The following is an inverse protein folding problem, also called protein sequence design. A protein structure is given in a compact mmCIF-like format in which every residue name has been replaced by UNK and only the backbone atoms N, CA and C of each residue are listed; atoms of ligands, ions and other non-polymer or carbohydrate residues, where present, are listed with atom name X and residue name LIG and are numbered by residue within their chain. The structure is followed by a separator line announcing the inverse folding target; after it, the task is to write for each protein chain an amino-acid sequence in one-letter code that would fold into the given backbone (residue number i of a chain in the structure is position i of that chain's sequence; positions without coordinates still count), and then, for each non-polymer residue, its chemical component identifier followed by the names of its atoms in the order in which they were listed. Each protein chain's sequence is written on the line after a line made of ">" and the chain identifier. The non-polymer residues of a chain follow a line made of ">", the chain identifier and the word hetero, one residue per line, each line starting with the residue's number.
data_IF_848168703607
#
_entry.id   IF_848168703607
#
_cell.length_a   1.000
_cell.length_b   1.000
_cell.length_c   1.000
_cell.angle_alpha   90.00
_cell.angle_beta   90.00
_cell.angle_gamma   90.00
#
_symmetry.space_group_name_H-M   'P 1'
#
loop_
_entity.id
_entity.type
_entity.pdbx_description
1 polymer ?
#
# COMPACT_ATOMS: atom_id res chain seq x y z
N UNK A 1 3.07 -27.31 -34.25
CA UNK A 1 2.41 -26.34 -34.23
C UNK A 1 1.70 -26.20 -33.27
N UNK A 2 2.49 -25.64 -32.14
CA UNK A 2 2.25 -24.17 -31.71
C UNK A 2 2.28 -23.95 -30.80
N UNK A 3 2.35 -23.80 -29.52
CA UNK A 3 3.38 -22.28 -29.31
C UNK A 3 4.22 -23.13 -28.00
N UNK A 4 5.90 -22.98 -28.23
CA UNK A 4 6.55 -22.66 -26.91
C UNK A 4 6.44 -21.07 -26.34
N UNK A 5 5.60 -21.31 -25.77
CA UNK A 5 5.62 -19.98 -24.87
C UNK A 5 7.08 -19.87 -24.27
N UNK A 6 7.72 -18.72 -24.18
CA UNK A 6 8.91 -18.41 -24.18
C UNK A 6 8.89 -18.55 -22.41
N UNK A 7 9.79 -19.39 -21.96
CA UNK A 7 10.37 -19.64 -20.44
C UNK A 7 11.94 -19.08 -20.67
N UNK A 8 11.84 -18.11 -19.32
CA UNK A 8 12.99 -17.07 -19.30
C UNK A 8 14.24 -18.45 -19.20
N UNK A 9 14.90 -18.29 -19.38
CA UNK A 9 16.22 -19.24 -19.91
C UNK A 9 16.90 -19.29 -18.43
N UNK A 10 16.52 -18.53 -17.66
CA UNK A 10 17.70 -18.75 -16.22
C UNK A 10 16.23 -18.89 -15.11
N UNK A 11 15.18 -18.34 -15.11
CA UNK A 11 14.85 -19.10 -14.09
C UNK A 11 13.33 -19.99 -14.43
N UNK A 12 12.99 -20.43 -15.90
CA UNK A 12 11.81 -21.06 -16.17
C UNK A 12 10.65 -20.59 -16.12
N UNK A 13 10.49 -19.50 -15.41
CA UNK A 13 8.91 -18.76 -15.30
C UNK A 13 8.74 -18.63 -17.34
N UNK A 14 6.86 -18.84 -17.40
CA UNK A 14 7.07 -18.13 -18.33
C UNK A 14 6.82 -16.37 -18.73
N UNK A 15 6.92 -15.85 -19.42
CA UNK A 15 7.20 -14.35 -20.30
C UNK A 15 5.61 -13.80 -19.45
N UNK A 16 4.48 -14.68 -19.89
CA UNK A 16 3.15 -13.69 -19.41
C UNK A 16 2.66 -14.06 -17.76
N UNK A 17 3.35 -14.57 -17.18
CA UNK A 17 3.22 -15.51 -15.73
C UNK A 17 4.19 -14.06 -14.96
N UNK A 18 5.47 -13.66 -15.45
CA UNK A 18 6.14 -12.56 -14.77
C UNK A 18 5.60 -11.29 -15.15
N UNK A 19 4.71 -10.92 -16.11
CA UNK A 19 4.41 -9.85 -16.81
C UNK A 19 3.10 -9.53 -16.11
N UNK A 20 2.60 -10.36 -15.37
CA UNK A 20 1.20 -10.37 -14.58
C UNK A 20 1.58 -10.22 -13.15
N UNK A 21 2.73 -10.71 -12.63
CA UNK A 21 3.15 -10.78 -11.37
C UNK A 21 3.47 -9.18 -11.30
N UNK A 22 4.43 -8.72 -12.26
CA UNK A 22 4.77 -7.32 -12.32
C UNK A 22 3.38 -6.48 -12.44
N UNK A 23 2.30 -6.37 -13.25
CA UNK A 23 1.08 -5.63 -13.27
C UNK A 23 0.24 -5.88 -11.82
N UNK A 24 0.35 -6.75 -11.29
CA UNK A 24 -0.30 -7.17 -10.01
C UNK A 24 0.40 -6.36 -8.89
N UNK A 25 1.68 -6.23 -8.59
CA UNK A 25 2.74 -5.47 -7.73
C UNK A 25 2.13 -3.80 -8.27
N UNK A 26 2.08 -3.18 -9.60
CA UNK A 26 1.67 -2.03 -9.71
C UNK A 26 0.42 -1.31 -9.33
N UNK A 27 -0.61 -2.49 -9.24
CA UNK A 27 -1.83 -2.54 -8.81
C UNK A 27 -2.19 -2.64 -7.06
N UNK A 28 -1.25 -3.25 -6.67
CA UNK A 28 -1.20 -3.53 -5.27
C UNK A 28 -0.34 -2.32 -5.20
N UNK A 29 0.48 -1.47 -5.35
CA UNK A 29 1.49 -0.20 -5.04
C UNK A 29 0.41 0.72 -5.02
N UNK A 30 -0.49 0.98 -6.28
CA UNK A 30 -1.27 2.05 -6.24
C UNK A 30 -2.90 1.51 -4.91
N UNK A 31 -2.98 0.65 -4.68
CA UNK A 31 -4.10 0.60 -3.67
C UNK A 31 -3.56 0.72 -2.73
N UNK A 32 -2.49 0.49 -2.26
CA UNK A 32 -1.70 0.60 -0.86
C UNK A 32 -1.75 3.04 -1.35
N UNK A 33 -1.46 3.00 -2.11
CA UNK A 33 -1.52 4.67 -1.70
C UNK A 33 -2.57 5.42 -1.99
N UNK A 34 -4.02 4.94 -2.65
CA UNK A 34 -5.04 5.17 -2.42
C UNK A 34 -5.42 5.55 -1.28
N UNK A 35 -5.22 3.89 -0.34
CA UNK A 35 -5.59 3.70 0.97
C UNK A 35 -4.54 4.69 2.19
N UNK A 36 -3.67 4.60 1.33
CA UNK A 36 -2.54 5.45 2.35
C UNK A 36 -3.11 7.53 2.23
N UNK A 37 -3.98 7.57 1.12
CA UNK A 37 -4.25 9.03 0.58
C UNK A 37 -5.57 9.51 1.36
N UNK A 38 -6.62 8.05 1.37
CA UNK A 38 -8.30 8.11 2.00
C UNK A 38 -7.55 8.32 3.45
N UNK A 39 -6.77 7.79 4.31
CA UNK A 39 -6.32 7.66 5.46
C UNK A 39 -5.83 9.34 6.12
N UNK A 40 -5.08 10.11 5.32
CA UNK A 40 -4.33 10.99 5.84
C UNK A 40 -5.33 12.24 5.32
N UNK A 41 -5.97 12.06 4.23
CA UNK A 41 -6.79 13.29 3.57
C UNK A 41 -8.46 13.32 4.05
N UNK A 42 -8.42 12.24 4.60
CA UNK A 42 -10.12 12.00 4.82
C UNK A 42 -10.35 11.27 6.68
N UNK A 43 -9.83 10.22 6.85
CA UNK A 43 -10.09 9.88 8.21
C UNK A 43 -9.33 10.43 9.75
N UNK A 44 -7.95 10.51 9.35
CA UNK A 44 -7.15 11.60 9.86
C UNK A 44 -7.85 12.89 10.55
N UNK A 45 -8.48 14.07 9.48
CA UNK A 45 -8.95 15.14 9.84
C UNK A 45 -10.14 14.92 10.70
N UNK A 46 -11.38 13.67 9.97
CA UNK A 46 -12.07 13.63 11.06
C UNK A 46 -12.00 13.26 12.10
N UNK A 47 -10.98 12.57 13.02
CA UNK A 47 -11.06 12.07 13.93
C UNK A 47 -10.39 13.29 14.95
N UNK A 48 -9.57 14.03 14.32
CA UNK A 48 -9.04 15.47 14.66
C UNK A 48 -9.54 16.47 15.30
N UNK A 49 -10.85 16.51 14.29
CA UNK A 49 -12.44 17.23 14.06
C UNK A 49 -13.48 16.96 15.13
N UNK A 50 -13.03 16.14 15.30
CA UNK A 50 -14.62 15.24 16.59
C UNK A 50 -13.62 15.79 17.74
N UNK A 51 -13.53 17.05 18.68
CA UNK A 51 -13.46 17.81 19.85
C UNK A 51 -14.38 18.01 20.36
N UNK A 52 -14.60 17.99 21.35
CA UNK A 52 -15.74 18.32 22.35
C UNK A 52 -15.84 19.29 23.43
N UNK A 53 -15.20 20.38 22.75
CA UNK A 53 -14.17 21.39 23.24
C UNK A 53 -15.38 21.54 25.43
N UNK A 54 -16.77 22.18 24.72
CA UNK A 54 -17.68 22.87 26.19
C UNK A 54 -17.97 21.47 26.93
N UNK A 55 -17.51 20.07 26.66
CA UNK A 55 -17.55 19.02 27.77
C UNK A 55 -17.21 19.02 28.84
N UNK A 56 -17.71 18.92 30.02
CA UNK A 56 -17.21 19.32 31.42
C UNK A 56 -17.38 18.22 32.35
N UNK A 57 -16.49 17.20 32.14
CA UNK A 57 -16.63 15.76 33.00
C UNK A 57 -15.60 15.07 32.88
N UNK A 58 -15.13 14.25 34.05
CA UNK A 58 -14.26 12.96 33.89
C UNK A 58 -14.28 11.88 32.51
N UNK A 59 -15.09 11.82 32.12
CA UNK A 59 -15.40 11.06 31.08
C UNK A 59 -14.42 11.66 29.43
N UNK A 60 -14.82 13.09 30.18
CA UNK A 60 -13.86 13.51 28.45
C UNK A 60 -12.31 13.07 28.44
N UNK A 61 -11.88 12.58 29.31
CA UNK A 61 -10.45 12.24 29.50
C UNK A 61 -10.29 11.30 28.64
N UNK A 62 -11.03 10.27 28.98
CA UNK A 62 -11.50 9.08 28.86
C UNK A 62 -11.22 9.23 27.17
N UNK A 63 -12.74 10.12 26.18
CA UNK A 63 -12.84 10.54 25.21
C UNK A 63 -11.54 11.05 24.56
N UNK A 64 -11.15 12.15 24.70
CA UNK A 64 -9.72 12.67 24.41
C UNK A 64 -8.54 11.46 24.17
N UNK A 65 -8.37 11.09 25.23
CA UNK A 65 -7.27 9.65 25.01
C UNK A 65 -8.05 9.05 23.89
N UNK A 66 -8.96 8.08 23.95
CA UNK A 66 -9.12 7.40 22.90
C UNK A 66 -9.50 8.08 21.56
N UNK A 67 -9.88 9.05 21.09
CA UNK A 67 -9.11 10.01 20.00
C UNK A 67 -8.17 10.14 19.49
N UNK A 68 -7.18 10.59 20.60
CA UNK A 68 -5.45 10.69 20.32
C UNK A 68 -5.25 9.31 19.65
N UNK A 69 -5.55 8.61 20.61
CA UNK A 69 -5.26 7.33 20.04
C UNK A 69 -5.64 6.61 18.50
N UNK A 70 -7.01 6.59 17.94
CA UNK A 70 -7.65 6.61 17.26
C UNK A 70 -6.79 7.58 16.14
N UNK A 71 -6.84 8.81 16.16
CA UNK A 71 -5.59 9.58 15.34
C UNK A 71 -4.68 9.05 15.08
N UNK A 72 -3.83 8.77 16.05
CA UNK A 72 -2.49 8.33 15.47
C UNK A 72 -2.35 6.63 15.04
N UNK A 73 -3.37 6.00 15.53
CA UNK A 73 -3.69 4.38 15.13
C UNK A 73 -3.71 4.57 13.22
N UNK A 74 -4.63 5.42 12.65
CA UNK A 74 -5.12 5.95 11.55
C UNK A 74 -3.81 6.66 10.86
N UNK A 75 -3.08 7.42 11.85
CA UNK A 75 -1.38 7.62 10.64
C UNK A 75 -0.79 6.77 10.59
N UNK A 76 -0.58 5.62 11.65
CA UNK A 76 0.43 4.61 11.54
C UNK A 76 -0.03 3.68 10.25
N UNK A 77 -1.59 3.75 10.27
CA UNK A 77 -1.89 2.94 9.26
C UNK A 77 -1.46 3.72 7.46
N UNK A 78 -1.84 4.68 7.67
CA UNK A 78 -1.55 5.63 6.43
C UNK A 78 0.08 5.12 5.42
N UNK A 79 0.93 5.54 7.13
CA UNK A 79 2.08 5.07 6.95
C UNK A 79 3.13 3.78 6.38
N UNK A 80 2.14 2.84 7.11
CA UNK A 80 2.29 1.61 6.98
C UNK A 80 2.42 1.07 5.36
N UNK A 81 0.64 1.77 5.01
CA UNK A 81 0.35 1.68 3.74
C UNK A 81 1.63 2.37 2.43
N UNK A 82 1.83 3.31 2.61
CA UNK A 82 2.87 4.18 2.07
C UNK A 82 4.43 2.84 1.82
N UNK A 83 4.81 2.32 3.42
CA UNK A 83 5.96 1.86 2.73
C UNK A 83 5.94 0.44 2.34
N UNK A 84 4.95 -0.34 2.39
CA UNK A 84 4.43 -1.37 1.68
C UNK A 84 4.16 -1.71 0.32
N UNK A 85 3.67 -0.31 -0.42
CA UNK A 85 3.43 0.72 -1.76
C UNK A 85 5.10 0.44 -2.27
N UNK A 86 6.52 1.08 -1.28
CA UNK A 86 7.40 1.35 -1.78
C UNK A 86 8.21 -0.03 -2.02
N UNK A 87 7.57 -1.04 -1.11
CA UNK A 87 8.10 -2.42 -1.42
C UNK A 87 7.85 -3.11 -2.93
N UNK A 88 6.50 -3.18 -3.05
CA UNK A 88 5.93 -3.35 -4.33
C UNK A 88 6.61 -2.48 -5.59
N UNK A 89 7.22 -0.89 -5.64
CA UNK A 89 7.77 -0.39 -6.73
C UNK A 89 9.34 -1.47 -6.94
N UNK A 90 10.11 -1.28 -5.55
CA UNK A 90 10.93 -2.45 -5.68
C UNK A 90 11.38 -3.83 -6.26
N UNK A 91 9.91 -4.45 -6.28
CA UNK A 91 10.03 -5.78 -6.62
C UNK A 91 9.46 -5.35 -8.04
N UNK A 92 8.45 -4.83 -8.38
CA UNK A 92 8.57 -4.04 -9.77
C UNK A 92 9.79 -3.87 -10.43
N UNK A 93 10.78 -2.97 -9.81
CA UNK A 93 11.82 -2.43 -10.69
C UNK A 93 12.77 -4.29 -10.84
N UNK A 94 12.86 -4.44 -10.01
CA UNK A 94 13.72 -5.91 -10.09
C UNK A 94 13.02 -7.13 -10.87
N UNK A 95 11.74 -6.88 -11.15
CA UNK A 95 11.01 -7.89 -12.18
C UNK A 95 11.52 -7.35 -13.38
N UNK A 96 11.49 -5.73 -13.90
CA UNK A 96 12.01 -5.40 -14.77
C UNK A 96 13.33 -5.63 -15.70
N UNK A 97 14.00 -5.59 -14.70
CA UNK A 97 15.63 -5.83 -14.41
C UNK A 97 15.52 -7.59 -15.18
N UNK A 98 15.07 -8.27 -14.58
CA UNK A 98 14.51 -9.86 -14.79
C UNK A 98 13.70 -9.79 -16.28
N UNK A 99 13.01 -9.38 -16.24
CA UNK A 99 12.43 -9.23 -17.82
C UNK A 99 13.48 -9.24 -18.80
N UNK A 100 14.19 -7.77 -18.57
CA UNK A 100 14.85 -7.51 -20.20
C UNK A 100 16.34 -8.33 -20.26
N UNK A 101 16.77 -9.20 -19.07
CA UNK A 101 17.66 -10.19 -19.09
C UNK A 101 17.08 -11.78 -19.86
N UNK A 102 16.14 -11.92 -19.83
CA UNK A 102 15.33 -13.50 -19.81
C UNK A 102 14.44 -13.41 -21.33
N UNK A 103 14.57 -12.30 -21.81
CA UNK A 103 13.00 -12.47 -23.02
C UNK A 103 13.50 -11.33 -23.92
N UNK A 104 14.74 -10.94 -24.04
CA UNK A 104 15.68 -9.81 -25.24
C UNK A 104 14.77 -10.32 -26.66
#
# INVERSE_FOLDING_TARGET
>A
MGDGESTGLVTGIERDTIERIRQNCVDFAQLLRDSAQTLNNRLVPLADEAVISDWVSSARLTYDLGRTTISTALGLAAVACGVAAAHYDDAVWLIDQQIGVEFL
#
